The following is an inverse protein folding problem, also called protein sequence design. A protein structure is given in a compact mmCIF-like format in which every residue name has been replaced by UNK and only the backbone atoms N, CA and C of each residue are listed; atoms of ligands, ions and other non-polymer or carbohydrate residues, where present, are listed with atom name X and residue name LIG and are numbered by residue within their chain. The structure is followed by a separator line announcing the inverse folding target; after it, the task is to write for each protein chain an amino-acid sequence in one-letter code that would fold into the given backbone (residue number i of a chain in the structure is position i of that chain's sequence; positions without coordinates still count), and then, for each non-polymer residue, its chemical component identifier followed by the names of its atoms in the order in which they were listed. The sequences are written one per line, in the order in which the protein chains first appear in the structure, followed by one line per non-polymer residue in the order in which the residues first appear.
data_IF_145644177369
#
_entry.id   IF_145644177369
#
_cell.length_a   1.000
_cell.length_b   1.000
_cell.length_c   1.000
_cell.angle_alpha   90.00
_cell.angle_beta   90.00
_cell.angle_gamma   90.00
#
_symmetry.space_group_name_H-M   'P 1'
#
loop_
_entity.id
_entity.type
_entity.pdbx_description
1 polymer ?
#
# COMPACT_ATOMS: atom_id res chain seq x y z
N UNK A 1 -27.75 68.53 53.97
CA UNK A 1 -28.58 67.52 52.90
C UNK A 1 -26.81 67.11 52.06
N UNK A 2 -26.30 65.56 52.71
CA UNK A 2 -25.40 64.97 51.73
C UNK A 2 -26.05 63.45 50.89
N UNK A 3 -25.56 64.21 49.79
CA UNK A 3 -25.94 63.03 48.69
C UNK A 3 -24.29 61.68 48.69
N UNK A 4 -25.26 61.03 49.37
CA UNK A 4 -23.85 59.51 49.21
C UNK A 4 -24.46 58.90 48.06
N UNK A 5 -22.71 58.56 46.91
CA UNK A 5 -22.21 57.46 45.88
C UNK A 5 -22.44 56.28 46.71
N UNK A 6 -22.26 54.85 46.15
CA UNK A 6 -22.44 53.94 46.41
C UNK A 6 -21.06 53.61 45.74
N UNK A 7 -20.33 52.97 46.45
CA UNK A 7 -19.17 51.99 46.35
C UNK A 7 -18.97 51.06 44.99
N UNK A 8 -18.21 50.82 43.80
CA UNK A 8 -18.32 49.92 43.31
C UNK A 8 -17.49 48.67 43.53
N UNK A 9 -18.34 47.86 43.78
CA UNK A 9 -17.19 45.93 44.22
C UNK A 9 -16.47 45.76 43.21
N UNK A 10 -15.39 45.33 43.69
CA UNK A 10 -14.28 44.92 42.85
C UNK A 10 -14.71 43.35 41.83
N UNK A 11 -14.55 42.83 40.77
CA UNK A 11 -14.47 41.80 39.88
C UNK A 11 -13.53 40.96 40.93
N UNK A 12 -14.40 39.52 41.28
CA UNK A 12 -13.48 38.66 41.66
C UNK A 12 -13.09 37.84 40.19
N UNK A 13 -11.44 37.33 40.70
CA UNK A 13 -10.82 37.22 39.44
C UNK A 13 -11.00 35.56 40.06
N UNK A 14 -11.67 34.86 38.69
CA UNK A 14 -11.68 33.54 38.66
C UNK A 14 -10.56 32.73 38.12
N UNK A 15 -9.63 32.53 39.08
CA UNK A 15 -8.54 32.16 38.59
C UNK A 15 -8.71 30.25 38.46
N UNK A 16 -9.38 30.13 37.19
CA UNK A 16 -9.59 28.65 36.46
C UNK A 16 -8.03 27.95 35.90
N UNK A 17 -7.29 27.86 36.62
CA UNK A 17 -6.17 26.70 35.87
C UNK A 17 -6.34 25.54 35.43
N UNK A 18 -6.50 26.03 33.89
CA UNK A 18 -6.55 24.52 33.08
C UNK A 18 -5.49 24.12 33.22
N UNK A 19 -5.77 22.46 33.96
CA UNK A 19 -4.72 21.72 33.98
C UNK A 19 -5.34 21.02 32.37
N UNK A 20 -3.33 21.51 31.28
CA UNK A 20 -3.19 20.84 30.42
C UNK A 20 -2.81 19.41 30.49
N UNK A 21 -3.72 18.61 30.68
CA UNK A 21 -3.58 17.09 30.95
C UNK A 21 -2.30 16.57 30.19
N UNK A 22 -1.22 16.12 30.75
CA UNK A 22 -0.16 15.77 29.87
C UNK A 22 -0.49 14.70 29.45
N UNK A 23 -0.47 14.80 27.57
CA UNK A 23 -0.38 13.88 26.97
C UNK A 23 0.22 12.97 27.18
N UNK A 24 0.61 11.72 28.16
CA UNK A 24 1.21 10.70 27.91
C UNK A 24 1.87 10.46 26.97
N UNK A 25 2.96 10.33 26.39
CA UNK A 25 3.91 9.75 25.50
C UNK A 25 2.86 8.42 24.47
N UNK A 26 2.47 8.54 23.51
CA UNK A 26 1.91 7.39 22.73
C UNK A 26 3.05 6.18 22.77
N UNK A 27 2.42 4.86 23.47
CA UNK A 27 3.55 3.53 23.63
C UNK A 27 3.97 3.66 22.27
N UNK A 28 4.75 3.58 21.81
CA UNK A 28 5.36 2.77 20.28
C UNK A 28 4.47 2.17 19.69
N UNK A 29 4.76 2.54 18.39
CA UNK A 29 4.27 1.33 17.34
C UNK A 29 4.82 0.01 17.62
N UNK A 30 3.59 -1.03 18.03
CA UNK A 30 3.68 -2.87 17.94
C UNK A 30 4.29 -2.70 16.77
N UNK A 31 5.55 -3.52 16.83
CA UNK A 31 6.02 -3.85 15.82
C UNK A 31 6.48 -5.46 15.99
N UNK A 32 6.09 -6.54 15.22
CA UNK A 32 6.42 -8.24 14.83
C UNK A 32 7.83 -8.27 13.61
N UNK A 33 8.07 -9.16 13.82
CA UNK A 33 9.19 -9.76 13.27
C UNK A 33 8.71 -11.35 12.66
N UNK A 34 8.33 -12.15 11.43
CA UNK A 34 7.60 -13.09 11.46
C UNK A 34 8.33 -14.05 10.61
N UNK A 35 8.67 -14.92 10.55
CA UNK A 35 9.01 -16.15 9.77
C UNK A 35 8.50 -17.50 9.54
N UNK A 36 8.27 -17.89 8.87
CA UNK A 36 7.43 -19.30 8.25
C UNK A 36 8.54 -19.85 7.07
N UNK A 37 8.21 -21.11 7.34
CA UNK A 37 8.58 -22.11 5.87
C UNK A 37 7.47 -21.94 4.82
N UNK A 38 7.49 -21.83 3.83
CA UNK A 38 6.49 -21.66 2.72
C UNK A 38 6.69 -22.19 1.24
N UNK A 39 5.64 -23.61 1.40
CA UNK A 39 6.06 -24.81 -0.06
C UNK A 39 6.10 -23.68 -1.08
N UNK A 40 5.37 -22.26 -1.43
CA UNK A 40 5.19 -22.49 -2.88
C UNK A 40 6.59 -21.57 -3.07
N UNK A 41 7.46 -21.57 -2.57
CA UNK A 41 8.39 -21.30 -3.08
C UNK A 41 10.00 -21.92 -2.41
N UNK A 42 9.02 -23.10 -1.40
CA UNK A 42 10.45 -24.21 -1.24
C UNK A 42 11.36 -23.41 -0.22
N UNK A 43 10.98 -22.78 0.61
CA UNK A 43 12.07 -22.05 1.50
C UNK A 43 11.15 -21.17 2.61
N UNK A 44 12.40 -20.69 3.36
CA UNK A 44 12.04 -19.39 4.94
C UNK A 44 11.47 -18.43 4.08
N UNK A 45 10.59 -17.72 4.59
CA UNK A 45 9.71 -16.09 4.43
C UNK A 45 9.81 -15.50 5.01
N UNK A 46 9.69 -14.27 4.88
CA UNK A 46 9.84 -13.56 6.11
C UNK A 46 9.06 -12.38 5.90
N UNK A 47 8.92 -11.24 7.21
CA UNK A 47 7.79 -10.63 7.05
C UNK A 47 7.41 -9.14 8.49
N UNK A 48 7.92 -8.26 8.02
CA UNK A 48 7.33 -7.48 9.22
C UNK A 48 5.97 -7.05 9.80
N UNK A 49 5.18 -7.06 10.71
CA UNK A 49 3.56 -6.28 11.09
C UNK A 49 3.87 -4.98 12.06
N UNK A 50 3.17 -4.06 11.19
CA UNK A 50 3.26 -3.00 12.21
C UNK A 50 1.55 -2.68 12.31
N UNK A 51 1.55 -2.62 14.21
CA UNK A 51 0.28 -2.13 14.37
C UNK A 51 -0.61 -3.23 15.71
N UNK A 52 -1.60 -3.24 15.54
CA UNK A 52 -2.56 -4.15 16.22
C UNK A 52 -3.91 -4.23 16.37
N UNK A 53 -4.61 -3.50 14.95
CA UNK A 53 -5.38 -3.89 14.74
C UNK A 53 -6.09 -2.68 13.65
N UNK A 54 -7.21 -2.50 12.87
CA UNK A 54 -7.83 -1.84 11.94
C UNK A 54 -7.92 -2.32 10.67
N UNK A 55 -7.79 -1.73 9.90
CA UNK A 55 -7.90 -2.50 8.11
C UNK A 55 -6.63 -2.84 7.61
N UNK A 56 -6.74 -4.37 7.06
CA UNK A 56 -5.04 -4.65 6.57
C UNK A 56 -4.24 -4.55 5.59
N UNK A 57 -3.38 -3.92 6.13
CA UNK A 57 -2.64 -3.42 4.44
C UNK A 57 -1.26 -4.21 4.21
N UNK A 58 -0.80 -4.50 3.09
CA UNK A 58 -0.20 -5.25 2.48
C UNK A 58 0.93 -4.34 1.84
N UNK A 59 1.82 -4.08 2.31
CA UNK A 59 3.13 -3.38 2.04
C UNK A 59 4.20 -3.99 1.09
N UNK A 60 4.00 -4.18 -0.16
CA UNK A 60 5.35 -4.48 -1.10
C UNK A 60 6.51 -3.97 -1.00
N UNK A 61 7.29 -4.39 -1.04
CA UNK A 61 8.71 -3.34 -1.15
C UNK A 61 8.83 -2.49 -2.52
N UNK A 62 9.82 -1.75 -2.70
CA UNK A 62 10.10 -1.26 -4.40
C UNK A 62 11.25 -2.44 -4.59
N UNK A 63 11.85 -2.31 -6.10
CA UNK A 63 12.54 -3.26 -6.53
C UNK A 63 13.65 -3.33 -6.22
N UNK A 64 13.98 -5.05 -5.62
CA UNK A 64 14.64 -5.52 -5.33
C UNK A 64 14.70 -5.03 -3.55
N UNK A 65 13.69 -4.53 -2.65
CA UNK A 65 13.79 -4.24 -1.61
C UNK A 65 13.38 -5.75 -0.88
N UNK A 66 13.59 -5.39 0.61
CA UNK A 66 13.42 -6.43 1.41
C UNK A 66 12.13 -6.24 2.25
N UNK A 67 11.90 -7.30 3.18
CA UNK A 67 10.80 -6.83 4.44
C UNK A 67 10.65 -5.73 4.96
N UNK A 68 11.95 -5.55 5.30
CA UNK A 68 12.29 -4.21 6.08
C UNK A 68 12.52 -2.84 5.60
N UNK A 69 12.32 -2.97 4.32
CA UNK A 69 12.73 -1.66 3.18
C UNK A 69 11.44 -0.48 3.41
N UNK A 70 10.20 -0.91 3.78
CA UNK A 70 9.49 0.23 3.98
C UNK A 70 9.20 0.94 5.47
N UNK A 71 10.52 0.28 6.51
CA UNK A 71 10.55 1.21 7.53
C UNK A 71 11.96 1.35 7.20
N UNK A 72 13.11 1.17 6.87
CA UNK A 72 14.46 1.98 6.78
C UNK A 72 14.00 3.18 6.16
N UNK A 73 13.07 2.86 5.17
CA UNK A 73 13.00 4.64 4.46
C UNK A 73 11.86 4.87 5.01
N UNK A 74 11.80 5.13 6.55
CA UNK A 74 10.51 5.51 6.48
C UNK A 74 9.41 6.10 6.28
N UNK A 75 8.61 4.87 5.40
CA UNK A 75 7.32 4.99 4.85
C UNK A 75 6.10 4.35 5.73
N UNK A 76 6.81 3.88 7.43
CA UNK A 76 6.01 3.32 8.04
C UNK A 76 5.63 4.13 9.19
N UNK A 77 7.09 5.03 9.73
CA UNK A 77 6.42 6.28 10.49
C UNK A 77 5.93 7.59 9.42
N UNK A 78 5.65 7.44 8.38
CA UNK A 78 4.64 8.57 8.16
C UNK A 78 3.34 8.41 7.93
N UNK A 79 3.09 7.01 8.74
CA UNK A 79 1.66 6.79 8.55
C UNK A 79 1.61 6.22 10.22
N UNK A 80 2.23 6.45 11.12
CA UNK A 80 2.39 5.89 12.37
C UNK A 80 1.08 6.36 13.40
N UNK A 81 0.31 7.36 13.09
CA UNK A 81 -0.27 7.88 13.70
C UNK A 81 -1.88 6.99 13.45
N UNK A 82 -2.08 6.45 12.22
CA UNK A 82 -3.28 5.52 11.73
C UNK A 82 -2.99 4.03 11.96
N UNK A 83 -1.38 3.70 12.44
CA UNK A 83 -1.17 2.72 13.06
C UNK A 83 -1.23 2.21 14.24
N UNK A 84 -0.94 3.27 15.11
CA UNK A 84 -1.36 3.85 16.72
C UNK A 84 -3.21 4.12 16.65
N UNK A 85 -3.58 4.75 16.25
CA UNK A 85 -4.77 4.98 16.39
C UNK A 85 -5.49 3.38 16.00
N UNK A 86 -5.14 2.56 15.36
CA UNK A 86 -5.98 1.29 14.91
C UNK A 86 -6.60 1.08 14.10
N UNK A 87 -6.55 2.23 12.70
CA UNK A 87 -6.91 2.23 11.79
C UNK A 87 -6.47 1.32 10.38
N UNK A 88 -5.36 1.02 10.94
CA UNK A 88 -4.90 0.34 10.28
C UNK A 88 -3.90 -0.57 10.85
N UNK A 89 -3.34 -1.76 10.11
CA UNK A 89 -1.70 -2.66 10.38
C UNK A 89 -1.61 -3.01 9.32
N UNK A 90 -0.23 -2.69 9.41
CA UNK A 90 0.44 -3.37 8.27
C UNK A 90 1.80 -4.02 8.36
N UNK A 91 1.67 -5.44 7.00
CA UNK A 91 1.99 -6.22 7.01
C UNK A 91 3.12 -5.82 5.42
N UNK A 92 4.13 -5.73 6.06
CA UNK A 92 5.61 -5.49 4.72
C UNK A 92 6.12 -7.75 4.69
N UNK A 93 6.15 -7.87 3.36
CA UNK A 93 6.22 -9.11 2.95
C UNK A 93 7.65 -8.87 2.35
N UNK A 94 8.32 -9.73 2.58
CA UNK A 94 9.99 -10.16 1.77
C UNK A 94 9.78 -9.57 0.27
N UNK A 95 10.72 -9.34 -0.11
CA UNK A 95 10.57 -9.28 -1.87
C UNK A 95 11.69 -10.33 -2.03
N UNK A 96 10.97 -11.45 -3.67
CA UNK A 96 12.04 -11.56 -4.35
C UNK A 96 12.40 -11.43 -5.92
N UNK A 97 12.83 -9.91 -5.68
CA UNK A 97 12.58 -9.58 -7.26
C UNK A 97 13.75 -10.17 -7.55
N UNK A 98 15.00 -10.12 -6.91
CA UNK A 98 16.51 -10.71 -7.30
C UNK A 98 16.32 -12.41 -7.49
N UNK A 99 15.44 -12.75 -7.64
CA UNK A 99 15.00 -14.24 -7.68
C UNK A 99 14.70 -14.45 -8.91
N UNK A 100 13.25 -13.62 -8.96
CA UNK A 100 12.05 -13.18 -10.31
C UNK A 100 13.10 -12.44 -11.27
N UNK A 101 11.86 -11.62 -11.47
CA UNK A 101 12.27 -10.44 -12.71
C UNK A 101 13.75 -9.47 -13.05
N UNK A 102 14.16 -9.66 -11.62
CA UNK A 102 15.79 -9.35 -12.10
C UNK A 102 16.71 -10.07 -11.74
N UNK A 103 16.64 -11.70 -11.84
CA UNK A 103 17.32 -12.59 -12.15
C UNK A 103 17.78 -12.63 -13.48
N UNK A 104 18.58 -11.77 -14.26
CA UNK A 104 18.72 -12.19 -15.54
C UNK A 104 20.25 -13.61 -15.73
N UNK A 105 20.42 -14.61 -14.50
CA UNK A 105 20.74 -15.21 -14.83
C UNK A 105 20.06 -16.77 -15.49
N UNK A 106 18.75 -16.50 -14.91
CA UNK A 106 17.47 -17.39 -15.60
C UNK A 106 16.71 -17.10 -16.48
N UNK A 107 16.32 -18.35 -17.09
CA UNK A 107 15.70 -17.97 -18.39
C UNK A 107 14.28 -17.36 -17.90
N UNK A 108 13.63 -16.67 -18.90
CA UNK A 108 12.52 -15.82 -18.17
C UNK A 108 11.43 -16.34 -18.13
N UNK A 109 10.90 -17.41 -18.22
CA UNK A 109 10.05 -18.72 -18.11
C UNK A 109 9.92 -18.96 -16.13
N UNK A 110 11.25 -19.15 -15.86
CA UNK A 110 11.48 -19.52 -14.54
C UNK A 110 11.42 -18.40 -13.69
N UNK A 111 11.88 -17.23 -14.33
CA UNK A 111 11.62 -15.24 -13.80
C UNK A 111 9.99 -15.67 -13.24
N UNK A 112 9.17 -15.63 -14.46
CA UNK A 112 8.03 -15.83 -13.92
C UNK A 112 7.34 -16.59 -13.42
N UNK A 113 7.82 -17.92 -13.46
CA UNK A 113 6.98 -18.97 -12.25
C UNK A 113 7.72 -18.69 -11.01
N UNK A 114 8.65 -18.31 -10.81
CA UNK A 114 9.30 -17.67 -9.48
C UNK A 114 8.28 -16.56 -8.98
N UNK A 115 8.15 -15.64 -9.73
CA UNK A 115 7.36 -14.45 -9.28
C UNK A 115 5.62 -15.25 -9.03
N UNK A 116 5.00 -16.24 -9.79
CA UNK A 116 3.91 -16.81 -9.43
C UNK A 116 3.80 -17.54 -8.27
N UNK A 117 5.19 -17.79 -7.83
CA UNK A 117 5.40 -18.69 -6.12
C UNK A 117 5.16 -17.52 -5.61
N UNK A 118 5.51 -16.34 -5.42
CA UNK A 118 5.70 -15.30 -4.97
C UNK A 118 4.45 -15.34 -4.89
N UNK A 119 3.59 -14.74 -5.76
CA UNK A 119 1.83 -14.33 -5.68
C UNK A 119 1.35 -15.37 -4.88
N UNK A 120 1.15 -16.42 -4.76
CA UNK A 120 1.05 -17.55 -3.61
C UNK A 120 1.69 -17.24 -2.48
N UNK A 121 2.53 -17.01 -2.23
CA UNK A 121 3.17 -16.59 -0.86
C UNK A 121 1.70 -15.21 -0.29
N UNK A 122 1.87 -14.78 -1.35
CA UNK A 122 0.54 -13.06 -0.54
C UNK A 122 -0.55 -13.95 -0.44
N UNK A 123 -1.01 -14.79 -1.87
CA UNK A 123 -2.05 -15.01 -1.73
C UNK A 123 -2.44 -15.89 -0.28
N UNK A 124 -2.02 -17.03 -0.44
CA UNK A 124 -1.96 -18.38 0.44
C UNK A 124 -1.74 -18.18 1.88
N UNK A 125 -0.71 -17.56 2.12
CA UNK A 125 -0.01 -17.01 3.53
C UNK A 125 -0.20 -15.70 4.36
N UNK A 126 0.39 -14.71 2.95
CA UNK A 126 0.26 -13.35 3.93
C UNK A 126 -1.06 -12.83 4.46
N UNK A 127 -1.96 -12.97 3.10
CA UNK A 127 -3.84 -12.33 3.17
C UNK A 127 -4.25 -12.59 4.09
N UNK A 128 -4.17 -14.45 4.35
CA UNK A 128 -4.82 -15.17 5.49
C UNK A 128 -4.71 -14.74 6.68
N UNK A 129 -2.89 -14.81 6.86
CA UNK A 129 -2.85 -13.99 8.27
C UNK A 129 -2.66 -12.55 8.30
N UNK A 130 -2.84 -11.68 7.62
CA UNK A 130 -3.64 -10.77 7.80
C UNK A 130 -5.69 -10.22 8.09
N UNK A 131 -5.97 -10.97 7.26
CA UNK A 131 -7.25 -11.19 7.42
C UNK A 131 -7.76 -11.85 8.60
N UNK A 132 -7.30 -13.19 9.45
CA UNK A 132 -6.67 -13.79 10.68
C UNK A 132 -6.67 -12.60 11.94
N UNK A 133 -5.81 -11.46 11.77
CA UNK A 133 -5.07 -10.75 12.73
C UNK A 133 -6.30 -9.18 12.85
N UNK A 134 -6.73 -9.14 11.75
CA UNK A 134 -7.75 -8.31 11.81
C UNK A 134 -9.12 -8.16 11.60
N UNK A 135 -9.97 -9.64 11.74
CA UNK A 135 -11.09 -9.78 11.03
C UNK A 135 -11.91 -9.45 9.61
N UNK A 136 -10.69 -8.66 8.85
CA UNK A 136 -11.32 -8.15 7.99
C UNK A 136 -11.37 -9.05 6.77
N UNK A 137 -12.15 -9.39 5.73
CA UNK A 137 -12.61 -10.43 4.72
C UNK A 137 -11.36 -9.75 3.76
N UNK A 138 -11.22 -8.86 3.21
CA UNK A 138 -10.52 -7.87 2.25
C UNK A 138 -9.64 -7.34 2.60
N UNK A 139 -8.05 -7.18 2.12
CA UNK A 139 -6.43 -6.25 2.62
C UNK A 139 -6.82 -5.21 1.81
N UNK A 140 -6.24 -4.19 2.18
CA UNK A 140 -5.42 -2.85 0.55
C UNK A 140 -4.01 -3.54 0.59
N UNK A 141 -3.77 -3.63 -0.75
CA UNK A 141 -2.61 -3.95 -1.40
C UNK A 141 -1.55 -2.64 -1.38
N UNK A 142 -0.55 -2.31 -0.98
CA UNK A 142 -0.11 -0.66 -1.69
C UNK A 142 1.56 -1.72 -1.77
N UNK A 143 2.33 -0.06 -2.31
CA UNK A 143 3.79 -0.29 -2.94
C UNK A 143 4.18 1.01 -3.51
N UNK A 144 5.62 1.28 -3.54
CA UNK A 144 6.20 2.35 -4.66
C UNK A 144 6.64 1.46 -5.75
N UNK A 145 6.91 2.16 -6.85
CA UNK A 145 7.37 1.84 -8.00
C UNK A 145 7.21 0.18 -8.12
N UNK A 146 8.25 -0.71 -8.27
CA UNK A 146 7.99 -2.26 -8.82
C UNK A 146 7.32 -2.69 -7.28
N UNK A 147 6.85 -2.34 -6.07
CA UNK A 147 5.57 -2.51 -5.36
C UNK A 147 4.66 -2.28 -5.39
N UNK A 148 4.36 -1.09 -6.29
CA UNK A 148 3.27 -0.78 -6.70
C UNK A 148 2.68 -1.38 -8.39
N UNK A 149 3.71 -1.95 -8.63
CA UNK A 149 3.51 -3.37 -10.02
C UNK A 149 2.69 -4.62 -9.22
N UNK A 150 3.35 -5.06 -7.77
CA UNK A 150 2.92 -5.97 -7.29
C UNK A 150 1.45 -5.72 -6.37
N UNK A 151 1.75 -4.69 -6.21
CA UNK A 151 0.24 -4.24 -6.05
C UNK A 151 -1.10 -4.25 -6.60
N UNK A 152 -0.73 -3.95 -7.80
CA UNK A 152 -1.65 -3.40 -8.83
C UNK A 152 -2.34 -4.71 -9.32
N UNK A 153 -1.37 -5.36 -9.71
CA UNK A 153 -1.03 -7.08 -10.47
C UNK A 153 -1.79 -7.53 -9.42
N UNK A 154 -1.60 -8.15 -8.26
CA UNK A 154 -2.44 -8.94 -7.16
C UNK A 154 -4.35 -8.24 -7.59
N UNK A 155 -3.97 -6.96 -7.36
CA UNK A 155 -5.47 -6.51 -6.87
C UNK A 155 -6.18 -7.09 -8.27
N UNK A 156 -6.27 -7.00 -9.27
CA UNK A 156 -6.78 -7.39 -10.45
C UNK A 156 -6.79 -8.62 -10.45
N UNK A 157 -5.96 -9.41 -10.37
CA UNK A 157 -6.03 -10.99 -10.54
C UNK A 157 -6.82 -11.76 -9.19
N UNK A 158 -6.97 -10.40 -8.08
CA UNK A 158 -7.52 -11.24 -6.88
C UNK A 158 -8.78 -9.95 -5.85
N UNK A 159 -9.49 -9.70 -7.18
CA UNK A 159 -10.25 -8.49 -6.55
C UNK A 159 -11.29 -9.30 -5.45
N UNK A 160 -11.24 -10.37 -5.14
CA UNK A 160 -12.24 -11.29 -4.36
C UNK A 160 -11.16 -10.83 -2.97
N UNK A 161 -9.97 -10.55 -2.65
CA UNK A 161 -9.37 -10.52 -1.65
C UNK A 161 -8.52 -9.43 -1.36
N UNK A 162 -8.68 -8.30 -2.52
CA UNK A 162 -8.19 -6.69 -2.36
C UNK A 162 -9.67 -6.30 -2.22
N UNK A 163 -9.72 -5.53 -1.29
CA UNK A 163 -10.64 -4.05 -1.29
C UNK A 163 -10.15 -2.74 -1.47
N UNK A 164 -8.84 -2.56 -1.36
CA UNK A 164 -8.11 -1.55 -1.91
C UNK A 164 -6.77 -1.95 -2.68
N UNK A 165 -6.60 -0.64 -3.81
CA UNK A 165 -5.27 -1.02 -3.91
C UNK A 165 -4.68 0.60 -3.73
N UNK A 166 -3.23 0.57 -3.85
CA UNK A 166 -2.45 2.02 -3.34
C UNK A 166 -1.09 1.71 -4.30
N UNK A 167 -0.94 2.09 -5.53
CA UNK A 167 0.10 1.87 -6.33
C UNK A 167 0.29 3.59 -6.52
N UNK A 168 1.99 3.92 -6.15
CA UNK A 168 2.83 4.68 -5.79
C UNK A 168 3.53 4.72 -6.77
N UNK A 169 3.46 5.81 -8.02
CA UNK A 169 4.52 5.73 -9.05
C UNK A 169 4.60 4.07 -9.56
N UNK A 170 3.59 3.45 -9.97
CA UNK A 170 3.72 1.92 -10.51
C UNK A 170 4.48 1.96 -12.02
N UNK A 171 5.29 0.73 -11.63
CA UNK A 171 6.25 0.61 -13.17
C UNK A 171 5.37 -1.03 -13.63
N UNK A 172 4.27 -1.44 -14.80
CA UNK A 172 3.17 -2.21 -14.97
C UNK A 172 3.65 -2.63 -15.71
N UNK A 173 4.85 -2.34 -17.00
CA UNK A 173 5.20 -3.69 -18.00
C UNK A 173 6.07 -4.60 -17.36
N UNK A 174 6.08 -5.64 -17.60
CA UNK A 174 7.36 -6.52 -17.12
C UNK A 174 8.56 -7.11 -18.48
N UNK A 175 7.76 -6.37 -19.44
CA UNK A 175 8.34 -6.81 -20.78
C UNK A 175 9.85 -6.51 -21.00
N UNK A 176 10.30 -5.43 -20.40
CA UNK A 176 11.75 -4.99 -20.27
C UNK A 176 12.67 -6.30 -19.21
N UNK A 177 11.82 -7.21 -18.60
CA UNK A 177 12.90 -8.40 -17.42
C UNK A 177 12.34 -9.54 -18.55
N UNK A 178 11.93 -9.91 -19.95
CA UNK A 178 11.72 -11.12 -20.41
C UNK A 178 12.46 -11.44 -21.61
N UNK A 179 13.83 -10.54 -21.84
CA UNK A 179 14.73 -11.04 -22.58
C UNK A 179 14.02 -11.17 -24.06
N UNK A 180 13.11 -11.14 -24.29
CA UNK A 180 12.04 -11.13 -25.68
C UNK A 180 10.81 -12.50 -26.03
N UNK A 181 11.18 -13.27 -24.60
CA UNK A 181 10.85 -14.47 -24.04
C UNK A 181 9.31 -14.07 -23.61
N UNK A 182 8.11 -14.77 -24.21
CA UNK A 182 6.90 -14.02 -23.92
C UNK A 182 5.51 -15.54 -23.85
N UNK A 183 5.14 -16.03 -22.97
CA UNK A 183 4.22 -16.83 -22.81
C UNK A 183 2.77 -16.47 -21.94
N UNK A 184 2.19 -17.19 -21.89
CA UNK A 184 0.58 -16.95 -20.98
C UNK A 184 0.44 -16.93 -19.41
N UNK A 185 1.84 -17.06 -19.14
CA UNK A 185 2.48 -16.96 -17.20
C UNK A 185 3.10 -15.08 -17.64
N UNK A 186 3.72 -15.28 -18.53
CA UNK A 186 4.00 -13.55 -18.75
C UNK A 186 2.74 -12.39 -18.81
N UNK A 187 1.65 -12.83 -20.24
CA UNK A 187 0.84 -12.64 -20.16
C UNK A 187 -0.09 -11.66 -19.01
N UNK A 188 -0.44 -13.10 -18.25
CA UNK A 188 -1.31 -13.19 -16.94
C UNK A 188 -0.52 -11.83 -15.90
N UNK A 189 0.69 -12.51 -15.73
CA UNK A 189 1.54 -10.99 -15.13
C UNK A 189 1.64 -9.66 -15.42
N UNK A 190 1.36 -9.39 -16.76
CA UNK A 190 1.81 -7.96 -17.40
C UNK A 190 0.09 -7.17 -17.35
N UNK A 191 -0.27 -5.73 -16.31
CA UNK A 191 -1.30 -5.86 -16.16
C UNK A 191 -1.52 -5.11 -17.61
N UNK A 192 0.00 -4.27 -18.55
CA UNK A 192 -0.73 -3.53 -19.46
C UNK A 192 -1.24 -4.15 -20.44
N UNK A 193 -0.88 -5.84 -20.27
CA UNK A 193 -1.94 -6.75 -21.73
C UNK A 193 -2.70 -7.53 -21.48
N UNK A 194 -2.85 -7.43 -20.28
CA UNK A 194 -4.30 -8.46 -19.95
C UNK A 194 -5.34 -7.92 -19.57
N UNK A 195 -5.49 -6.50 -18.94
CA UNK A 195 -6.59 -5.61 -18.71
C UNK A 195 -7.38 -5.36 -19.36
N UNK A 196 -6.77 -4.78 -21.00
CA UNK A 196 -7.42 -4.57 -21.97
C UNK A 196 -8.44 -5.79 -22.43
N UNK A 197 -8.11 -7.16 -22.19
CA UNK A 197 -8.64 -8.43 -22.69
C UNK A 197 -9.39 -8.72 -21.78
N UNK A 198 -9.53 -7.61 -20.41
CA UNK A 198 -10.76 -9.04 -19.38
C UNK A 198 -12.20 -8.43 -19.63
N UNK A 199 -13.22 -9.31 -20.31
CA UNK A 199 -14.33 -9.75 -20.60
C UNK A 199 -15.35 -10.13 -20.05
N UNK A 200 -14.93 -11.12 -18.53
CA UNK A 200 -15.54 -11.50 -17.59
C UNK A 200 -16.09 -10.54 -16.93
N UNK A 201 -17.78 -10.08 -17.00
CA UNK A 201 -18.32 -9.43 -16.32
C UNK A 201 -18.22 -9.91 -14.57
N UNK A 202 -18.47 -10.84 -13.98
CA UNK A 202 -17.88 -10.71 -12.95
C UNK A 202 -16.89 -10.43 -12.02
N UNK A 203 -15.72 -10.66 -12.75
CA UNK A 203 -14.48 -10.14 -12.66
C UNK A 203 -14.36 -8.67 -12.63
N UNK A 204 -15.15 -8.13 -13.68
CA UNK A 204 -15.15 -6.33 -14.09
C UNK A 204 -15.52 -6.28 -12.45
N UNK A 205 -16.97 -6.74 -12.13
CA UNK A 205 -17.30 -6.15 -11.11
C UNK A 205 -17.00 -6.34 -9.72
N UNK A 206 -16.04 -7.07 -9.65
CA UNK A 206 -15.44 -7.18 -8.39
C UNK A 206 -14.40 -6.32 -8.30
N UNK A 207 -13.28 -6.10 -9.56
CA UNK A 207 -12.58 -5.07 -10.03
C UNK A 207 -12.72 -3.59 -9.67
N UNK A 208 -14.02 -3.51 -10.04
CA UNK A 208 -15.30 -1.94 -9.79
C UNK A 208 -15.49 -1.51 -8.05
N UNK A 209 -15.89 -3.24 -7.82
CA UNK A 209 -15.44 -2.70 -6.09
C UNK A 209 -14.87 -2.51 -5.09
N UNK A 210 -13.55 -2.27 -5.51
CA UNK A 210 -12.20 -2.03 -5.03
C UNK A 210 -11.91 -0.22 -5.35
N UNK A 211 -11.78 0.62 -3.73
CA UNK A 211 -11.07 1.41 -4.27
C UNK A 211 -9.53 1.42 -4.90
N UNK A 212 -9.40 2.31 -6.24
CA UNK A 212 -7.83 2.30 -7.18
C UNK A 212 -7.68 3.24 -6.43
N UNK A 213 -6.18 3.63 -5.92
CA UNK A 213 -5.43 4.66 -6.15
C UNK A 213 -4.43 4.48 -7.10
N UNK A 214 -4.00 5.09 -7.95
CA UNK A 214 -2.85 5.53 -8.52
C UNK A 214 -2.57 6.94 -8.68
N UNK A 215 -0.88 6.89 -8.52
CA UNK A 215 -0.21 8.02 -7.46
C UNK A 215 0.66 8.25 -8.32
N UNK A 216 1.29 9.43 -8.84
CA UNK A 216 2.35 9.94 -9.44
C UNK A 216 2.84 11.15 -9.79
N UNK A 217 3.76 11.83 -10.31
CA UNK A 217 4.29 12.77 -10.28
C UNK A 217 4.80 13.49 -11.83
N UNK A 218 5.16 14.75 -11.63
CA UNK A 218 5.34 15.61 -12.61
C UNK A 218 6.85 15.44 -12.97
N UNK A 219 7.92 15.02 -12.25
CA UNK A 219 9.23 14.65 -12.14
C UNK A 219 9.45 13.08 -12.50
N UNK A 220 8.06 11.93 -12.23
CA UNK A 220 8.26 10.80 -11.72
C UNK A 220 8.65 10.01 -13.38
N UNK A 221 9.75 9.23 -12.82
CA UNK A 221 9.93 8.17 -14.10
C UNK A 221 9.04 7.66 -14.78
N UNK A 222 8.04 6.82 -14.00
CA UNK A 222 7.05 6.31 -14.34
C UNK A 222 5.45 6.96 -14.86
N UNK A 223 5.34 8.41 -14.61
CA UNK A 223 4.80 9.14 -14.69
C UNK A 223 3.87 8.92 -16.30
N UNK A 224 4.06 8.98 -16.86
CA UNK A 224 3.45 8.11 -18.45
C UNK A 224 2.78 6.72 -18.10
N UNK A 225 3.57 6.00 -18.15
CA UNK A 225 2.89 4.24 -17.32
C UNK A 225 1.99 4.48 -16.15
N UNK A 226 1.61 5.57 -15.21
CA UNK A 226 0.61 5.78 -14.18
C UNK A 226 -0.96 6.19 -15.36
N UNK A 227 -0.13 7.50 -15.98
CA UNK A 227 -1.36 7.93 -16.68
C UNK A 227 -2.03 6.92 -17.92
N UNK A 228 -0.65 6.16 -18.60
CA UNK A 228 -1.43 5.02 -19.30
C UNK A 228 -2.33 4.31 -18.83
N UNK A 229 -2.15 3.33 -17.85
CA UNK A 229 -2.33 2.61 -16.93
C UNK A 229 -4.00 2.90 -16.48
N UNK A 230 -3.97 4.48 -16.00
CA UNK A 230 -5.56 5.02 -15.86
C UNK A 230 -6.14 5.40 -16.77
N UNK A 231 -5.85 5.27 -18.35
CA UNK A 231 -6.61 5.09 -19.16
C UNK A 231 -7.41 4.33 -19.93
N UNK A 232 -6.01 2.89 -19.16
CA UNK A 232 -6.54 1.35 -19.42
C UNK A 232 -8.00 1.06 -18.50
N UNK A 233 -7.70 1.52 -17.13
CA UNK A 233 -8.99 1.72 -16.39
C UNK A 233 -10.27 2.22 -16.74
N UNK A 234 -9.58 3.28 -16.71
CA UNK A 234 -11.11 4.19 -17.35
C UNK A 234 -11.57 3.44 -18.81
N UNK A 235 -10.65 3.13 -19.65
CA UNK A 235 -11.69 2.37 -21.02
C UNK A 235 -12.50 1.05 -20.72
N UNK A 236 -12.23 0.45 -19.25
CA UNK A 236 -13.11 -0.50 -18.95
C UNK A 236 -14.35 -0.30 -17.72
N UNK A 237 -14.10 0.66 -17.20
CA UNK A 237 -15.30 1.60 -16.69
C UNK A 237 -14.96 1.19 -15.23
N UNK A 238 -13.41 1.08 -15.00
CA UNK A 238 -12.97 0.73 -13.55
C UNK A 238 -12.81 1.89 -12.78
N UNK A 239 -13.76 2.43 -12.00
CA UNK A 239 -13.73 3.95 -10.88
C UNK A 239 -12.01 3.65 -10.36
N UNK A 240 -11.35 4.64 -10.30
CA UNK A 240 -10.22 4.86 -9.47
C UNK A 240 -9.80 6.29 -9.72
N UNK A 241 -8.84 6.50 -8.28
CA UNK A 241 -8.29 8.13 -8.45
C UNK A 241 -7.37 7.85 -8.78
N UNK A 242 -6.85 8.63 -10.04
CA UNK A 242 -5.17 9.48 -10.21
C UNK A 242 -5.30 10.58 -9.57
N UNK A 243 -3.85 10.68 -9.34
CA UNK A 243 -3.29 11.49 -8.30
C UNK A 243 -1.83 12.28 -8.67
N UNK A 244 -1.73 12.70 -10.60
CA UNK A 244 -0.91 13.64 -10.67
C UNK A 244 -0.25 14.58 -10.41
N UNK A 245 0.98 14.43 -9.16
CA UNK A 245 1.10 15.66 -8.34
C UNK A 245 2.28 16.17 -9.24
N UNK A 246 1.97 17.72 -8.74
CA UNK A 246 3.03 18.75 -9.45
C UNK A 246 4.14 18.95 -8.26
N UNK A 247 5.73 19.03 -8.77
CA UNK A 247 6.35 19.42 -8.34
C UNK A 247 6.94 17.71 -7.43
N UNK A 248 6.23 16.70 -8.10
CA UNK A 248 6.81 15.27 -7.06
C UNK A 248 7.55 14.48 -8.29
N UNK A 249 8.75 13.73 -7.62
CA UNK A 249 9.39 12.45 -8.30
C UNK A 249 9.31 11.55 -7.66
N UNK A 250 10.55 10.78 -8.63
CA UNK A 250 10.11 8.77 -7.90
C UNK A 250 11.15 8.79 -6.66
N UNK A 251 10.77 9.09 -5.98
CA UNK A 251 11.38 9.16 -4.63
C UNK A 251 10.46 9.13 -3.23
N UNK A 252 11.48 7.86 -2.05
CA UNK A 252 10.65 8.04 -0.78
C UNK A 252 9.73 9.67 -0.10
N UNK A 253 10.74 10.51 -0.34
CA UNK A 253 10.48 11.91 -0.04
C UNK A 253 8.95 12.24 0.02
N UNK A 254 8.53 11.78 -1.41
CA UNK A 254 7.09 11.89 -2.20
C UNK A 254 5.79 11.00 -1.69
N UNK A 255 6.76 9.81 -1.60
CA UNK A 255 6.12 8.76 -0.93
C UNK A 255 5.57 8.55 0.48
N UNK A 256 6.17 9.26 1.18
CA UNK A 256 5.83 9.42 2.62
C UNK A 256 5.08 10.29 2.53
N UNK A 257 4.56 11.16 1.93
CA UNK A 257 3.51 12.67 1.94
C UNK A 257 2.14 11.86 1.08
N UNK A 258 2.56 10.97 0.18
CA UNK A 258 1.15 10.47 -0.04
C UNK A 258 0.83 9.33 0.62
N UNK A 259 1.45 8.34 0.56
CA UNK A 259 0.81 7.14 1.85
C UNK A 259 -0.11 7.46 2.62
N UNK A 260 0.07 8.40 3.54
CA UNK A 260 -0.74 9.20 4.81
C UNK A 260 -2.20 9.27 4.49
N UNK A 261 -2.12 9.91 3.23
CA UNK A 261 -3.35 10.52 2.51
C UNK A 261 -4.30 9.17 2.37
N UNK A 262 -3.78 8.38 1.28
CA UNK A 262 -4.49 7.28 0.41
C UNK A 262 -4.84 6.15 1.81
N UNK A 263 -3.98 5.83 2.95
CA UNK A 263 -4.25 5.55 3.71
C UNK A 263 -5.79 5.58 4.75
N UNK A 264 -5.35 7.05 4.95
CA UNK A 264 -6.72 7.63 5.11
C UNK A 264 -8.18 7.63 4.49
N UNK A 265 -7.79 7.44 2.97
CA UNK A 265 -9.34 7.08 2.75
C UNK A 265 -9.49 5.94 3.08
N UNK A 266 -9.28 4.82 3.43
CA UNK A 266 -9.73 3.47 3.92
C UNK A 266 -10.57 3.48 4.86
N UNK A 267 -11.79 3.21 4.50
CA UNK A 267 -13.27 3.17 5.28
C UNK A 267 -13.27 1.77 5.92
N UNK A 268 -12.77 1.98 7.46
CA UNK A 268 -12.64 0.94 8.32
C UNK A 268 -14.38 -0.25 8.59
#
# INVERSE_FOLDING_TARGET
MPSGFPRARAPRALHGVRMLAQIAPAAPMKEEYIRWYTPHLSREFEMLVFGHGGYPVVAFPTSLGRYYQNKDFHLIDSVAHLVDAGRVMIFCPDGIDSESWYNGSIHPADRVKTHIGYENVILHDVVPAAQRATGRPRVCVAGASFGGYHALNFALRHPDRAGYCVSMSGSFDIKPFLDGYYDDNCYFNNPVDYLPGIGDARLLDQIRSMGIVLATGEWDSCRQRNLDMSAMLSAKGIPHFLDDRRWSGHDWNYWRDMFPQYLGMING
#
